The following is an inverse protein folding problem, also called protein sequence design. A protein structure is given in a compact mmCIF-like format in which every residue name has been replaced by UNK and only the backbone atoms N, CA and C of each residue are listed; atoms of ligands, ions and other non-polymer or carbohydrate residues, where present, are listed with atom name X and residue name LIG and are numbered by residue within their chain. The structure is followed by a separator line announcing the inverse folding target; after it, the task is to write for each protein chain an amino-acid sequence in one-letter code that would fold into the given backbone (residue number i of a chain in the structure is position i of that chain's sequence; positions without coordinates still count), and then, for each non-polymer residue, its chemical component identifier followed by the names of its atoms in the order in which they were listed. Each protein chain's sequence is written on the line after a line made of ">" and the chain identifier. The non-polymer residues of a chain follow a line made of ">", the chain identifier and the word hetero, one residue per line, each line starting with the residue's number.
data_IF_748658136163
#
_entry.id   IF_748658136163
#
_cell.length_a   1.000
_cell.length_b   1.000
_cell.length_c   1.000
_cell.angle_alpha   90.00
_cell.angle_beta   90.00
_cell.angle_gamma   90.00
#
_symmetry.space_group_name_H-M   'P 1'
#
loop_
_entity.id
_entity.type
_entity.pdbx_description
1 polymer ?
#
# COMPACT_ATOMS: atom_id res chain seq x y z
N UNK A 1 24.29 39.25 -21.48
CA UNK A 1 25.09 39.48 -19.92
C UNK A 1 23.54 39.05 -19.22
N UNK A 2 23.39 38.57 -17.92
CA UNK A 2 24.39 37.79 -17.69
C UNK A 2 23.47 36.22 -17.11
N UNK A 3 23.75 35.25 -17.08
CA UNK A 3 23.61 34.80 -15.98
C UNK A 3 24.59 33.12 -15.40
N UNK A 4 24.71 32.81 -14.48
CA UNK A 4 25.49 32.05 -13.66
C UNK A 4 24.34 30.27 -13.80
N UNK A 5 26.09 29.40 -13.79
CA UNK A 5 25.81 28.37 -13.01
C UNK A 5 27.51 27.78 -12.74
N UNK A 6 27.79 27.24 -11.38
CA UNK A 6 28.23 25.75 -10.83
C UNK A 6 29.74 25.62 -11.59
N UNK A 7 30.84 25.57 -10.87
CA UNK A 7 31.48 24.37 -10.46
C UNK A 7 32.86 24.48 -9.36
N UNK A 8 32.91 23.65 -8.40
CA UNK A 8 33.80 23.34 -7.65
C UNK A 8 33.80 22.66 -6.37
N UNK A 9 33.96 21.62 -6.00
CA UNK A 9 35.08 21.07 -5.28
C UNK A 9 35.44 19.11 -5.03
N UNK A 10 35.97 18.72 -5.47
CA UNK A 10 36.55 17.20 -5.44
C UNK A 10 37.31 17.08 -4.39
N UNK A 11 36.87 16.55 -3.41
CA UNK A 11 38.14 15.34 -2.96
C UNK A 11 38.27 14.08 -3.28
N UNK A 12 39.59 13.99 -3.78
CA UNK A 12 39.84 12.60 -4.04
C UNK A 12 40.38 11.64 -2.21
N UNK A 13 39.91 10.11 -2.55
CA UNK A 13 40.18 9.71 -2.16
C UNK A 13 40.85 8.24 -2.96
N UNK A 14 42.04 8.33 -3.08
CA UNK A 14 42.30 6.48 -3.44
C UNK A 14 42.58 5.58 -2.76
N UNK A 15 42.46 4.77 -3.58
CA UNK A 15 43.41 3.36 -2.89
C UNK A 15 42.87 2.35 -2.03
N UNK A 16 41.65 1.40 -1.77
CA UNK A 16 41.50 0.10 -0.97
C UNK A 16 41.15 -1.08 -1.70
N UNK A 17 42.39 -1.74 -1.74
CA UNK A 17 41.59 -3.40 -1.70
C UNK A 17 40.67 -3.43 -1.39
N UNK A 18 39.78 -4.38 -1.74
CA UNK A 18 38.81 -5.16 -1.50
C UNK A 18 39.12 -6.66 -1.59
N UNK A 19 39.69 -7.31 -0.06
CA UNK A 19 39.78 -8.60 0.04
C UNK A 19 38.14 -9.48 -0.31
N UNK A 20 38.35 -10.65 0.08
CA UNK A 20 36.52 -11.61 -0.02
C UNK A 20 37.34 -13.05 0.50
N UNK A 21 35.70 -13.32 1.48
CA UNK A 21 35.83 -14.37 2.01
C UNK A 21 35.79 -15.83 1.55
N UNK A 22 36.44 -16.83 2.24
CA UNK A 22 36.17 -18.36 1.37
C UNK A 22 35.38 -18.91 2.08
N UNK A 23 34.54 -19.83 1.46
CA UNK A 23 33.47 -20.66 1.60
C UNK A 23 33.67 -21.76 1.27
N UNK A 24 33.94 -23.19 1.99
CA UNK A 24 34.41 -24.35 1.61
C UNK A 24 33.60 -25.58 1.31
N UNK A 25 33.57 -25.99 0.13
CA UNK A 25 32.83 -27.59 0.20
C UNK A 25 31.86 -28.00 -0.72
N UNK A 26 31.99 -28.84 -1.41
CA UNK A 26 31.06 -30.28 -2.00
C UNK A 26 31.60 -30.74 -3.14
N UNK A 27 31.78 -32.21 -3.28
CA UNK A 27 32.46 -32.83 -4.18
C UNK A 27 31.34 -32.80 -5.22
N UNK A 28 32.11 -33.26 -6.07
CA UNK A 28 31.87 -33.62 -7.54
C UNK A 28 31.90 -35.14 -7.74
N UNK A 29 30.59 -35.36 -8.90
CA UNK A 29 31.21 -36.60 -9.95
C UNK A 29 31.18 -36.28 -11.57
N UNK A 30 32.48 -36.77 -11.67
CA UNK A 30 32.81 -37.35 -13.17
C UNK A 30 31.84 -37.33 -14.22
N UNK A 31 32.65 -36.75 -15.50
CA UNK A 31 32.31 -37.08 -16.84
C UNK A 31 31.74 -36.68 -17.79
N UNK A 32 32.61 -35.94 -18.59
CA UNK A 32 31.86 -36.10 -20.34
C UNK A 32 31.11 -34.95 -20.70
N UNK A 33 32.37 -34.07 -21.70
CA UNK A 33 31.86 -33.51 -23.05
C UNK A 33 31.89 -31.61 -22.26
N UNK A 34 32.48 -31.23 -22.72
CA UNK A 34 33.38 -29.64 -22.54
C UNK A 34 31.96 -28.86 -23.73
N UNK A 35 31.64 -28.21 -23.10
CA UNK A 35 30.61 -26.89 -23.70
C UNK A 35 31.75 -26.38 -23.68
N UNK A 36 32.02 -25.40 -24.90
CA UNK A 36 32.06 -24.07 -25.53
C UNK A 36 31.22 -23.14 -26.05
N UNK A 37 31.47 -22.00 -24.74
CA UNK A 37 30.38 -21.09 -24.65
C UNK A 37 31.11 -19.81 -25.37
N UNK A 38 30.38 -19.27 -26.12
CA UNK A 38 30.57 -17.78 -26.79
C UNK A 38 29.15 -16.74 -26.62
N UNK A 39 29.64 -16.29 -25.39
CA UNK A 39 28.71 -14.82 -25.67
C UNK A 39 29.00 -13.51 -26.11
N UNK A 40 28.39 -13.03 -27.31
CA UNK A 40 29.05 -12.05 -27.48
C UNK A 40 27.61 -10.79 -27.52
N UNK A 41 28.47 -9.86 -27.11
CA UNK A 41 27.56 -8.55 -26.75
C UNK A 41 27.75 -7.39 -27.81
N UNK A 42 27.25 -7.09 -28.28
CA UNK A 42 27.52 -5.62 -28.90
C UNK A 42 26.82 -4.70 -28.55
N UNK A 43 28.17 -4.22 -27.83
CA UNK A 43 28.12 -2.48 -27.37
C UNK A 43 27.75 -1.65 -28.09
N UNK A 44 27.10 -0.81 -28.52
CA UNK A 44 27.07 0.23 -29.37
C UNK A 44 28.28 1.20 -29.01
N UNK A 45 29.05 1.67 -29.75
CA UNK A 45 30.43 2.36 -29.74
C UNK A 45 31.32 2.43 -28.32
N UNK A 46 32.49 1.74 -28.91
CA UNK A 46 33.82 2.16 -27.98
C UNK A 46 34.38 0.73 -27.35
N UNK A 47 34.68 -0.32 -27.95
CA UNK A 47 36.18 -1.17 -28.00
C UNK A 47 36.03 -1.08 -25.90
N UNK A 48 36.15 -2.86 -25.42
CA UNK A 48 36.74 -3.47 -24.51
C UNK A 48 37.43 -4.57 -25.24
N UNK A 49 38.37 -4.84 -25.48
CA UNK A 49 38.92 -5.85 -25.48
C UNK A 49 39.35 -6.98 -24.31
N UNK A 50 38.94 -8.35 -24.75
CA UNK A 50 39.31 -9.36 -22.97
C UNK A 50 40.27 -10.46 -24.36
N UNK A 51 40.97 -10.63 -23.26
CA UNK A 51 42.35 -11.57 -23.61
C UNK A 51 41.45 -12.90 -23.65
N UNK A 52 42.13 -14.15 -24.25
CA UNK A 52 41.70 -15.52 -24.03
C UNK A 52 42.32 -15.87 -23.15
N UNK A 53 41.73 -16.68 -21.83
CA UNK A 53 42.45 -17.58 -20.84
C UNK A 53 41.95 -19.04 -21.39
N UNK A 54 42.72 -20.05 -21.33
CA UNK A 54 42.18 -21.06 -21.52
C UNK A 54 41.83 -21.75 -19.99
N UNK A 55 40.41 -22.44 -19.20
CA UNK A 55 40.38 -22.89 -18.32
C UNK A 55 39.80 -24.33 -18.46
N UNK A 56 40.15 -25.13 -17.18
CA UNK A 56 40.21 -26.38 -16.66
C UNK A 56 38.97 -26.28 -15.34
N UNK A 57 38.28 -27.67 -15.59
CA UNK A 57 37.05 -27.15 -14.47
C UNK A 57 37.53 -27.87 -12.74
N UNK A 58 37.30 -26.85 -12.11
CA UNK A 58 37.57 -27.00 -10.51
C UNK A 58 38.05 -26.17 -9.45
N UNK A 59 38.49 -24.39 -10.13
CA UNK A 59 38.90 -23.53 -9.32
C UNK A 59 38.05 -22.08 -9.26
N UNK A 60 37.87 -21.37 -8.03
CA UNK A 60 37.18 -20.85 -7.71
C UNK A 60 36.92 -19.56 -8.37
N UNK A 61 36.25 -19.05 -9.09
CA UNK A 61 36.08 -18.14 -10.50
C UNK A 61 36.66 -16.58 -9.75
N UNK A 62 37.73 -16.52 -10.00
CA UNK A 62 38.66 -14.81 -9.89
C UNK A 62 38.10 -13.62 -11.13
N UNK A 63 37.24 -12.70 -10.94
CA UNK A 63 37.11 -12.13 -11.89
C UNK A 63 37.74 -10.67 -11.58
N UNK A 64 39.32 -10.74 -12.34
CA UNK A 64 39.99 -9.51 -12.54
C UNK A 64 39.82 -8.68 -13.44
N UNK A 65 38.52 -7.37 -13.00
CA UNK A 65 37.84 -6.70 -13.75
C UNK A 65 38.90 -5.49 -13.53
N UNK A 66 39.65 -5.39 -14.79
CA UNK A 66 40.91 -3.97 -15.13
C UNK A 66 39.94 -2.77 -15.63
N UNK A 67 40.01 -1.90 -14.06
CA UNK A 67 38.92 -0.56 -14.50
C UNK A 67 40.15 0.38 -15.18
N UNK A 68 40.54 0.81 -16.30
CA UNK A 68 41.32 1.92 -16.66
C UNK A 68 40.98 3.21 -15.89
N UNK A 69 42.11 4.27 -15.60
CA UNK A 69 41.57 5.45 -14.92
C UNK A 69 41.16 6.12 -15.96
N UNK A 70 39.45 6.65 -15.58
CA UNK A 70 38.71 7.71 -16.73
C UNK A 70 36.84 7.37 -16.05
N UNK A 71 36.89 8.70 -16.11
CA UNK A 71 35.61 8.77 -15.54
C UNK A 71 34.41 7.90 -16.08
N UNK A 72 34.12 7.00 -15.55
CA UNK A 72 33.21 6.00 -15.45
C UNK A 72 32.60 5.93 -14.23
N UNK A 73 30.99 6.95 -13.81
CA UNK A 73 30.62 6.56 -12.70
C UNK A 73 29.50 5.21 -12.72
N UNK A 74 29.91 4.02 -12.61
CA UNK A 74 29.69 3.03 -11.58
C UNK A 74 27.92 2.76 -10.83
N UNK A 75 26.95 3.28 -11.58
CA UNK A 75 25.90 3.43 -10.85
C UNK A 75 25.97 1.72 -10.19
N UNK A 76 25.22 1.72 -8.72
CA UNK A 76 25.27 0.68 -8.17
C UNK A 76 24.05 -0.39 -9.01
N UNK A 77 23.12 0.31 -9.80
CA UNK A 77 22.37 -0.34 -10.56
C UNK A 77 23.38 -1.51 -11.45
N UNK A 78 24.11 -0.98 -12.18
CA UNK A 78 24.47 -2.18 -12.96
C UNK A 78 25.74 -2.95 -12.66
N UNK A 79 26.12 -3.00 -11.21
CA UNK A 79 27.06 -4.06 -10.78
C UNK A 79 25.91 -5.11 -10.11
N UNK A 80 25.05 -4.66 -9.53
CA UNK A 80 24.04 -5.65 -8.89
C UNK A 80 23.66 -6.69 -10.09
N UNK A 81 23.45 -6.11 -11.53
CA UNK A 81 22.46 -6.36 -12.21
C UNK A 81 24.02 -7.46 -13.09
N UNK A 82 25.05 -7.19 -13.24
CA UNK A 82 26.31 -7.99 -13.52
C UNK A 82 26.13 -9.11 -12.58
N UNK A 83 26.22 -9.05 -11.48
CA UNK A 83 26.10 -9.91 -10.16
C UNK A 83 25.04 -10.67 -10.32
N UNK A 84 24.07 -10.54 -10.62
CA UNK A 84 23.03 -11.51 -11.11
C UNK A 84 22.93 -12.11 -12.06
N UNK A 85 23.12 -11.88 -13.65
CA UNK A 85 23.69 -12.47 -14.42
C UNK A 85 24.71 -13.37 -14.21
N UNK A 86 26.02 -13.10 -14.12
CA UNK A 86 27.02 -13.63 -13.54
C UNK A 86 27.04 -14.79 -12.84
N UNK A 87 25.96 -15.06 -11.47
CA UNK A 87 26.18 -15.73 -9.97
C UNK A 87 24.82 -16.94 -10.84
N UNK A 88 23.89 -16.27 -11.18
CA UNK A 88 22.49 -17.37 -12.33
C UNK A 88 23.05 -18.54 -13.19
N UNK A 89 24.02 -18.57 -13.56
CA UNK A 89 24.72 -19.46 -14.10
C UNK A 89 24.85 -20.88 -13.96
N UNK A 90 23.77 -21.29 -13.20
CA UNK A 90 23.83 -22.89 -12.07
C UNK A 90 22.91 -22.66 -10.70
N UNK A 91 22.43 -21.84 -10.83
CA UNK A 91 21.78 -21.08 -9.12
C UNK A 91 20.12 -20.63 -9.54
N UNK A 92 19.17 -21.05 -8.78
CA UNK A 92 17.68 -20.88 -8.59
C UNK A 92 17.64 -18.99 -9.32
N UNK A 93 17.08 -18.24 -10.20
CA UNK A 93 16.78 -17.11 -10.45
C UNK A 93 15.57 -15.93 -9.54
N UNK A 94 16.47 -14.90 -8.86
CA UNK A 94 16.03 -14.30 -7.73
C UNK A 94 15.00 -13.45 -8.72
N UNK A 95 13.77 -13.67 -7.71
CA UNK A 95 12.76 -12.91 -8.35
C UNK A 95 12.98 -10.96 -8.54
N UNK A 96 11.41 -10.38 -8.85
CA UNK A 96 11.95 -8.89 -9.59
C UNK A 96 12.47 -8.32 -7.62
N UNK A 97 11.15 -8.86 -6.37
CA UNK A 97 11.47 -8.51 -5.05
C UNK A 97 12.57 -8.83 -4.67
N UNK A 98 13.41 -9.35 -4.70
CA UNK A 98 14.86 -10.02 -4.63
C UNK A 98 15.67 -9.29 -5.18
N UNK A 99 15.43 -8.57 -6.14
CA UNK A 99 16.28 -7.75 -6.84
C UNK A 99 16.05 -6.66 -6.45
N UNK A 100 15.01 -5.90 -6.34
CA UNK A 100 14.59 -4.55 -5.88
C UNK A 100 15.19 -4.28 -4.30
N UNK A 101 15.17 -5.54 -3.45
CA UNK A 101 15.87 -5.54 -2.37
C UNK A 101 16.82 -4.84 -2.76
N UNK A 102 18.21 -5.76 -3.21
CA UNK A 102 19.70 -5.27 -3.74
C UNK A 102 20.04 -4.55 -4.59
N UNK A 103 18.88 -3.71 -5.29
CA UNK A 103 19.09 -2.25 -6.33
C UNK A 103 18.94 -1.28 -5.10
N UNK A 104 17.77 -1.32 -4.47
CA UNK A 104 16.99 -0.33 -3.65
C UNK A 104 17.10 -0.03 -2.46
N UNK A 105 18.59 0.15 -2.03
CA UNK A 105 19.09 0.15 -0.94
C UNK A 105 17.94 1.69 0.20
N UNK A 106 17.81 1.72 1.24
CA UNK A 106 18.08 2.76 1.88
C UNK A 106 16.42 2.46 2.92
N UNK A 107 16.56 3.96 3.79
CA UNK A 107 14.98 3.44 4.83
C UNK A 107 13.85 3.05 4.14
N UNK A 108 13.44 3.60 2.83
CA UNK A 108 11.94 3.00 2.78
C UNK A 108 12.07 1.81 2.51
N UNK A 109 12.69 1.12 1.71
CA UNK A 109 12.92 -0.44 1.59
C UNK A 109 12.83 -1.45 2.96
N UNK A 110 13.69 -0.59 4.14
CA UNK A 110 12.92 -1.18 5.83
C UNK A 110 12.13 -0.99 5.88
N UNK A 111 11.62 0.43 5.67
CA UNK A 111 10.05 0.58 6.23
C UNK A 111 9.08 -0.43 5.21
N UNK A 112 9.53 -0.64 4.32
CA UNK A 112 8.45 -1.72 3.40
C UNK A 112 8.96 -3.40 4.20
N UNK A 113 9.76 -3.86 4.78
CA UNK A 113 9.93 -4.67 5.50
C UNK A 113 9.40 -5.09 6.86
N UNK A 114 9.47 -3.54 7.09
CA UNK A 114 8.73 -3.25 8.76
C UNK A 114 7.04 -3.25 8.94
N UNK A 115 6.77 -2.85 7.72
CA UNK A 115 5.22 -3.33 7.71
C UNK A 115 4.83 -4.70 6.86
N UNK A 116 5.73 -5.34 6.51
CA UNK A 116 5.93 -6.72 6.28
C UNK A 116 5.80 -8.06 7.34
N UNK A 117 6.39 -6.96 8.48
CA UNK A 117 5.99 -7.69 9.28
C UNK A 117 5.06 -7.52 10.98
N UNK A 118 4.15 -6.72 9.89
CA UNK A 118 2.74 -6.38 11.20
C UNK A 118 2.15 -7.92 11.34
N UNK A 119 1.80 -8.18 12.51
CA UNK A 119 1.15 -9.51 13.11
C UNK A 119 -0.68 -9.42 12.51
N UNK A 120 -1.31 -7.94 12.33
CA UNK A 120 -2.09 -7.61 11.81
C UNK A 120 -2.12 -8.29 10.20
N UNK A 121 -1.58 -7.82 9.58
CA UNK A 121 -1.18 -8.21 7.86
C UNK A 121 -0.85 -9.51 7.81
N UNK A 122 0.16 -10.06 8.67
CA UNK A 122 0.44 -11.42 8.13
C UNK A 122 -0.94 -12.51 8.78
N UNK A 123 -1.89 -11.96 9.56
CA UNK A 123 -2.94 -12.64 9.89
C UNK A 123 -3.82 -12.56 8.48
N UNK A 124 -4.00 -11.58 8.23
CA UNK A 124 -4.70 -11.41 6.73
C UNK A 124 -4.64 -12.06 5.84
N UNK A 125 -2.64 -12.04 5.48
CA UNK A 125 -2.78 -12.64 4.34
C UNK A 125 -2.30 -14.41 3.96
N UNK A 126 -2.24 -14.90 6.11
CA UNK A 126 -2.31 -15.77 6.06
C UNK A 126 -0.75 -16.78 6.31
N UNK A 127 -0.39 -15.50 6.86
CA UNK A 127 1.19 -16.25 6.59
C UNK A 127 1.92 -16.25 8.43
N UNK A 128 2.42 -17.26 8.60
CA UNK A 128 2.77 -17.29 10.10
C UNK A 128 4.66 -17.07 10.55
N UNK A 129 5.05 -17.12 9.11
CA UNK A 129 6.79 -16.23 8.82
C UNK A 129 6.71 -15.56 7.40
N UNK A 130 8.16 -15.04 7.88
CA UNK A 130 8.02 -13.84 6.92
C UNK A 130 8.38 -14.61 5.62
N UNK A 131 8.26 -14.32 4.12
CA UNK A 131 8.14 -15.25 3.20
C UNK A 131 9.39 -15.17 2.50
N UNK A 132 10.41 -16.31 2.26
CA UNK A 132 11.59 -16.52 1.84
C UNK A 132 11.93 -15.36 0.58
N UNK A 133 10.98 -15.59 -0.67
CA UNK A 133 10.86 -14.98 -1.73
C UNK A 133 10.40 -13.40 -1.80
N UNK A 134 9.94 -12.97 -0.20
CA UNK A 134 9.71 -11.49 -0.31
C UNK A 134 8.40 -11.39 -0.67
N UNK A 135 7.70 -12.01 -1.28
CA UNK A 135 6.19 -11.74 -1.32
C UNK A 135 4.67 -10.95 -0.84
N UNK A 136 5.33 -11.09 0.35
CA UNK A 136 5.05 -10.42 2.10
C UNK A 136 5.62 -8.78 1.28
N UNK A 137 6.68 -8.52 1.18
CA UNK A 137 7.02 -7.17 1.33
C UNK A 137 6.79 -6.61 -0.38
N UNK A 138 6.32 -7.62 -1.60
CA UNK A 138 6.51 -6.83 -2.52
C UNK A 138 4.47 -6.50 -2.18
N UNK A 139 4.10 -7.18 -1.44
CA UNK A 139 2.50 -6.83 -1.52
C UNK A 139 2.43 -5.17 -0.87
N UNK A 140 3.24 -5.08 0.09
CA UNK A 140 2.98 -3.54 1.18
C UNK A 140 4.02 -2.73 -0.28
N UNK A 141 4.61 -2.94 -1.03
CA UNK A 141 5.57 -2.69 -1.90
C UNK A 141 4.02 -1.88 -2.99
N UNK A 142 3.22 -3.29 -3.52
CA UNK A 142 2.21 -2.40 -4.47
C UNK A 142 1.13 -1.38 -3.56
N UNK A 143 1.20 -1.98 -2.20
CA UNK A 143 -0.11 -0.77 -1.28
C UNK A 143 0.32 0.67 -1.51
N UNK A 144 1.65 0.64 -1.29
CA UNK A 144 2.77 1.81 -1.29
C UNK A 144 2.53 2.58 -2.38
N UNK A 145 2.99 1.99 -3.53
CA UNK A 145 2.66 2.43 -5.02
C UNK A 145 1.38 2.60 -5.78
N UNK A 146 0.19 1.75 -5.19
CA UNK A 146 -1.16 2.54 -5.72
C UNK A 146 -1.79 3.97 -4.68
N UNK A 147 -0.89 3.56 -3.14
CA UNK A 147 -1.45 4.91 -2.18
C UNK A 147 -0.71 5.95 -2.79
N UNK A 148 0.56 5.88 -3.13
CA UNK A 148 0.84 7.19 -3.65
C UNK A 148 0.73 7.80 -5.45
N UNK A 149 0.62 7.15 -6.09
CA UNK A 149 0.80 7.29 -7.41
C UNK A 149 -0.72 6.96 -8.07
N UNK A 150 -1.40 6.61 -6.64
CA UNK A 150 -3.39 6.01 -7.58
C UNK A 150 -2.93 4.87 -9.03
N UNK A 151 -4.32 4.47 -9.09
CA UNK A 151 -4.58 3.13 -10.18
C UNK A 151 -4.52 4.01 -11.37
N UNK A 152 -4.79 5.67 -11.39
CA UNK A 152 -5.04 6.28 -12.88
C UNK A 152 -3.51 6.36 -13.27
N UNK A 153 -2.43 6.26 -12.52
CA UNK A 153 -1.39 6.40 -13.11
C UNK A 153 -0.30 5.24 -12.98
N UNK A 154 -1.10 4.03 -13.06
CA UNK A 154 -0.62 2.83 -13.64
C UNK A 154 -0.56 2.18 -15.04
N UNK A 155 1.22 2.12 -15.42
CA UNK A 155 1.13 1.75 -16.22
C UNK A 155 2.06 0.57 -16.43
N UNK A 156 1.51 -0.62 -17.16
CA UNK A 156 1.96 -1.91 -17.33
C UNK A 156 3.41 -2.03 -17.65
N UNK A 157 4.27 -2.87 -17.64
CA UNK A 157 3.85 -4.02 -16.62
C UNK A 157 4.23 -3.41 -14.80
N UNK A 158 3.68 -4.21 -14.18
CA UNK A 158 3.72 -4.13 -12.70
C UNK A 158 5.33 -3.93 -12.28
N UNK A 159 5.99 -4.59 -12.78
CA UNK A 159 7.36 -4.54 -12.58
C UNK A 159 8.02 -3.79 -12.64
N UNK A 160 7.28 -2.50 -13.95
CA UNK A 160 8.24 -1.36 -13.92
C UNK A 160 7.31 0.07 -12.99
N UNK A 161 6.38 -0.21 -12.84
CA UNK A 161 5.34 0.50 -11.79
C UNK A 161 5.79 0.47 -10.56
N UNK A 162 6.33 -0.46 -9.99
CA UNK A 162 6.57 -0.89 -8.92
C UNK A 162 8.03 -0.72 -8.51
N UNK A 163 8.71 -1.12 -9.28
CA UNK A 163 10.28 -0.26 -9.89
C UNK A 163 10.50 1.07 -9.41
N UNK A 164 9.70 2.59 -10.56
CA UNK A 164 9.44 3.18 -10.66
C UNK A 164 9.45 3.90 -8.81
N UNK A 165 8.55 3.00 -8.04
CA UNK A 165 7.94 3.49 -6.29
C UNK A 165 9.53 3.68 -5.74
N UNK A 166 10.35 2.07 -5.45
CA UNK A 166 11.44 2.21 -5.10
C UNK A 166 12.22 3.22 -5.44
N UNK A 167 12.07 3.33 -6.71
CA UNK A 167 13.36 4.78 -6.82
C UNK A 167 12.99 5.95 -6.69
N UNK A 168 11.89 6.44 -6.95
CA UNK A 168 11.40 7.91 -6.18
C UNK A 168 11.33 7.95 -4.78
N UNK A 169 11.06 6.86 -4.27
CA UNK A 169 11.26 7.13 -2.82
C UNK A 169 12.13 6.42 -1.89
N UNK A 170 13.24 6.00 -2.71
CA UNK A 170 14.51 5.68 -1.94
C UNK A 170 14.63 5.81 -0.24
N UNK A 171 14.96 7.40 -0.24
CA UNK A 171 15.11 8.32 0.77
C UNK A 171 14.13 8.97 1.02
N UNK A 172 12.93 7.97 1.49
CA UNK A 172 11.73 8.37 2.19
C UNK A 172 11.88 9.54 3.43
N UNK A 173 11.02 10.97 3.40
CA UNK A 173 11.34 11.43 4.79
C UNK A 173 10.90 10.62 6.48
N UNK A 174 10.51 11.02 7.41
CA UNK A 174 10.09 10.44 8.40
C UNK A 174 8.54 10.72 8.57
N UNK A 175 7.92 11.78 7.92
CA UNK A 175 6.62 12.28 7.61
C UNK A 175 6.17 11.41 6.56
N UNK A 176 6.25 11.18 5.57
CA UNK A 176 5.96 10.06 4.74
C UNK A 176 5.91 8.79 4.71
N UNK A 177 6.63 8.88 5.78
CA UNK A 177 7.26 7.07 6.09
C UNK A 177 5.80 6.80 7.43
N UNK A 178 5.70 7.86 8.15
CA UNK A 178 4.66 8.02 9.18
C UNK A 178 3.38 7.74 8.54
N UNK A 179 2.66 8.67 7.59
CA UNK A 179 1.64 8.57 7.21
C UNK A 179 1.17 7.12 5.76
N UNK A 180 2.39 6.63 5.44
CA UNK A 180 2.33 5.55 4.85
C UNK A 180 1.82 4.49 5.87
N UNK A 181 2.62 4.65 7.32
CA UNK A 181 2.58 3.56 8.35
C UNK A 181 1.08 3.75 8.88
N UNK A 182 0.61 4.68 8.96
CA UNK A 182 -0.85 4.98 9.80
C UNK A 182 -1.89 4.83 8.45
N UNK A 183 -1.62 4.99 7.51
CA UNK A 183 -2.80 4.31 6.24
C UNK A 183 -2.55 2.94 5.81
N UNK A 184 -1.38 2.28 6.16
CA UNK A 184 -1.57 0.81 6.18
C UNK A 184 -1.81 0.17 7.14
N UNK A 185 -1.69 0.70 8.12
CA UNK A 185 -2.46 0.20 9.48
C UNK A 185 -4.12 0.53 9.28
N UNK A 186 -4.48 1.57 9.20
CA UNK A 186 -5.37 2.18 8.75
C UNK A 186 -6.60 0.74 7.75
N UNK A 187 -6.43 0.32 6.64
CA UNK A 187 -6.71 -0.17 5.70
C UNK A 187 -7.01 -1.73 6.46
N UNK A 188 -5.68 -1.94 7.30
CA UNK A 188 -5.95 -3.83 7.93
C UNK A 188 -6.79 -3.51 9.03
N UNK A 189 -6.76 -2.75 9.34
CA UNK A 189 -8.14 -2.72 10.26
C UNK A 189 -9.36 -2.73 9.85
N UNK A 190 -9.62 -1.83 9.23
CA UNK A 190 -10.71 -1.76 8.46
C UNK A 190 -10.95 -3.21 7.67
N UNK A 191 -10.26 -3.85 6.79
CA UNK A 191 -10.64 -5.16 6.08
C UNK A 191 -10.30 -6.26 7.39
N UNK A 192 -9.64 -6.31 8.43
CA UNK A 192 -9.77 -7.33 9.37
C UNK A 192 -11.46 -7.02 10.34
N UNK A 193 -11.97 -6.07 10.29
CA UNK A 193 -13.44 -6.10 10.73
C UNK A 193 -14.26 -6.10 9.78
N UNK A 194 -13.98 -6.25 8.06
CA UNK A 194 -14.88 -6.32 7.25
C UNK A 194 -15.39 -7.77 6.80
N UNK A 195 -14.02 -8.99 6.69
CA UNK A 195 -13.75 -9.83 5.62
C UNK A 195 -13.17 -10.66 6.75
N UNK A 196 -11.97 -10.48 8.00
CA UNK A 196 -11.26 -11.51 9.06
C UNK A 196 -10.84 -12.45 8.09
N UNK A 197 -11.03 -14.03 8.24
CA UNK A 197 -10.20 -15.00 7.73
C UNK A 197 -10.18 -14.82 5.85
N UNK A 198 -11.36 -14.19 5.68
CA UNK A 198 -11.76 -14.09 4.35
C UNK A 198 -11.47 -13.33 3.28
N UNK A 199 -9.95 -12.39 4.24
CA UNK A 199 -9.61 -10.96 3.30
C UNK A 199 -9.22 -11.44 2.22
N UNK A 200 -9.26 -10.65 1.08
CA UNK A 200 -8.59 -10.85 -0.01
C UNK A 200 -8.89 -12.22 -0.97
N UNK A 201 -9.92 -12.73 -0.76
CA UNK A 201 -10.19 -14.02 -0.91
C UNK A 201 -11.79 -13.72 -2.23
N UNK A 202 -11.64 -14.62 -3.23
CA UNK A 202 -13.13 -14.51 -3.58
C UNK A 202 -13.90 -15.28 -3.64
N UNK A 203 -15.36 -14.69 -3.47
CA UNK A 203 -16.52 -15.40 -3.40
C UNK A 203 -17.07 -15.79 -4.34
N UNK A 204 -17.69 -17.10 -4.13
CA UNK A 204 -18.28 -18.12 -5.41
C UNK A 204 -19.69 -18.19 -4.82
N UNK A 205 -20.81 -17.74 -5.91
CA UNK A 205 -22.19 -17.83 -5.87
C UNK A 205 -22.41 -19.21 -5.96
N UNK A 206 -23.34 -19.92 -4.95
CA UNK A 206 -23.71 -21.18 -4.84
C UNK A 206 -24.54 -21.83 -6.27
N UNK A 207 -24.37 -23.03 -6.20
CA UNK A 207 -24.99 -23.63 -7.17
C UNK A 207 -26.08 -24.39 -6.84
N UNK A 208 -26.57 -25.39 -7.73
CA UNK A 208 -27.98 -26.08 -7.03
C UNK A 208 -27.40 -27.51 -6.10
N UNK A 209 -26.22 -27.67 -6.05
CA UNK A 209 -25.70 -28.50 -5.71
C UNK A 209 -24.77 -27.87 -4.09
N UNK A 210 -24.55 -26.45 -3.96
CA UNK A 210 -24.17 -25.49 -3.07
C UNK A 210 -24.78 -24.54 -2.72
N UNK A 211 -26.00 -24.45 -2.02
CA UNK A 211 -26.58 -23.35 -2.37
C UNK A 211 -26.41 -22.18 -2.02
N UNK A 212 -25.40 -22.53 -0.97
CA UNK A 212 -25.20 -21.19 0.17
C UNK A 212 -23.62 -20.35 -0.45
N UNK A 213 -23.28 -20.94 -1.59
CA UNK A 213 -22.02 -20.09 -1.90
C UNK A 213 -20.66 -20.81 -1.11
N UNK A 214 -19.82 -20.54 -1.58
CA UNK A 214 -18.04 -20.47 -0.68
C UNK A 214 -17.39 -19.39 -0.81
N UNK A 215 -16.48 -19.19 -0.20
CA UNK A 215 -15.11 -17.87 -0.17
C UNK A 215 -14.13 -19.33 -0.26
N UNK A 216 -12.78 -18.75 -1.11
CA UNK A 216 -11.95 -19.52 -2.13
C UNK A 216 -10.88 -19.74 -0.45
N UNK A 217 -11.16 -21.25 -0.24
CA UNK A 217 -10.10 -21.60 0.54
C UNK A 217 -8.48 -21.31 0.58
N UNK A 218 -8.22 -21.13 -0.39
CA UNK A 218 -6.51 -21.09 -0.34
C UNK A 218 -5.83 -19.92 -1.21
N UNK A 219 -6.46 -19.39 -2.14
CA UNK A 219 -5.84 -18.96 -3.32
C UNK A 219 -5.95 -17.27 -2.77
N UNK A 220 -4.88 -16.93 -2.56
CA UNK A 220 -4.78 -14.89 -2.06
C UNK A 220 -5.31 -14.45 -3.34
N UNK A 221 -6.17 -13.69 -3.94
CA UNK A 221 -5.97 -12.49 -4.86
C UNK A 221 -5.20 -11.35 -4.77
N UNK A 222 -4.04 -10.84 -5.09
CA UNK A 222 -3.59 -10.01 -5.11
C UNK A 222 -4.67 -8.70 -6.04
N UNK A 223 -5.68 -9.22 -6.68
CA UNK A 223 -6.43 -7.90 -7.55
C UNK A 223 -7.23 -7.11 -6.37
N UNK A 224 -7.81 -8.02 -5.35
CA UNK A 224 -8.50 -7.45 -4.45
C UNK A 224 -7.97 -7.08 -3.08
N UNK A 225 -6.57 -7.60 -3.23
CA UNK A 225 -5.83 -7.12 -2.39
C UNK A 225 -5.75 -5.42 -2.68
N UNK A 226 -5.39 -5.10 -3.98
CA UNK A 226 -4.85 -3.44 -4.40
C UNK A 226 -6.08 -2.63 -4.00
N UNK A 227 -7.10 -3.31 -4.55
CA UNK A 227 -8.38 -2.20 -4.21
C UNK A 227 -8.88 -2.32 -2.90
N UNK A 228 -8.43 -2.71 -2.16
CA UNK A 228 -9.41 -3.19 -0.93
C UNK A 228 -8.45 -2.18 0.00
N UNK A 229 -7.03 -2.38 -0.31
CA UNK A 229 -5.97 -1.63 0.58
C UNK A 229 -5.76 -0.21 0.20
N UNK A 230 -5.99 -0.07 -0.83
CA UNK A 230 -5.85 1.40 -1.49
C UNK A 230 -7.48 1.80 -1.36
N UNK A 231 -8.47 1.86 -1.22
CA UNK A 231 -9.53 2.30 -0.77
C UNK A 231 -9.82 2.96 0.64
N UNK A 232 -9.39 1.97 1.34
CA UNK A 232 -9.50 2.15 2.99
C UNK A 232 -8.45 2.91 3.81
N UNK A 233 -7.41 3.26 2.69
CA UNK A 233 -5.96 3.82 3.38
C UNK A 233 -6.72 5.32 4.02
N UNK A 234 -7.72 5.79 2.51
CA UNK A 234 -8.11 7.22 3.18
C UNK A 234 -9.26 7.56 3.91
N UNK A 235 -10.39 6.43 3.68
CA UNK A 235 -11.33 6.30 4.39
C UNK A 235 -11.18 6.78 5.94
N UNK A 236 -12.50 6.91 6.28
CA UNK A 236 -12.66 7.56 7.86
C UNK A 236 -13.36 6.17 8.52
N UNK A 237 -12.34 5.75 9.59
CA UNK A 237 -12.75 4.97 9.75
C UNK A 237 -14.46 4.10 10.70
N UNK A 238 -14.55 5.18 11.16
CA UNK A 238 -16.06 5.56 12.02
C UNK A 238 -16.86 5.58 10.77
N UNK A 239 -17.12 6.18 9.53
CA UNK A 239 -18.12 5.81 8.37
C UNK A 239 -17.90 4.24 7.80
N UNK A 240 -16.57 4.18 7.75
CA UNK A 240 -16.65 2.33 7.09
C UNK A 240 -16.89 1.41 8.28
N UNK A 241 -16.78 1.92 9.99
CA UNK A 241 -17.71 0.95 10.72
C UNK A 241 -18.54 1.12 11.09
N UNK A 242 -19.50 2.16 10.42
CA UNK A 242 -21.07 2.30 10.40
C UNK A 242 -22.02 1.53 9.08
N UNK A 243 -20.92 1.03 8.31
CA UNK A 243 -21.61 0.49 7.46
C UNK A 243 -20.84 -0.22 7.25
N UNK A 244 -20.18 -1.36 7.75
CA UNK A 244 -19.24 -2.73 7.33
C UNK A 244 -20.28 -3.76 6.83
N UNK A 245 -21.70 -3.99 7.16
CA UNK A 245 -22.52 -5.11 6.75
C UNK A 245 -22.63 -4.82 5.38
N UNK A 246 -23.47 -3.70 5.19
CA UNK A 246 -23.62 -2.86 3.35
C UNK A 246 -22.41 -3.16 2.71
N UNK A 247 -21.36 -2.57 2.88
CA UNK A 247 -19.89 -2.65 2.31
C UNK A 247 -19.93 -4.10 2.53
N UNK A 248 -19.61 -4.99 3.05
CA UNK A 248 -19.38 -6.56 2.96
C UNK A 248 -20.57 -6.79 2.17
N UNK A 249 -21.80 -6.92 2.16
CA UNK A 249 -22.81 -7.61 0.93
C UNK A 249 -22.58 -6.85 0.02
N UNK A 250 -22.11 -6.26 -0.34
CA UNK A 250 -22.13 -4.83 -1.64
C UNK A 250 -20.63 -5.26 -2.55
N UNK A 251 -19.32 -5.88 -1.72
CA UNK A 251 -18.60 -6.52 -1.93
C UNK A 251 -18.86 -8.11 -3.07
N UNK A 252 -19.36 -8.74 -1.80
CA UNK A 252 -19.89 -10.07 -2.56
C UNK A 252 -21.36 -10.14 -3.89
N UNK A 253 -21.78 -8.83 -3.72
CA UNK A 253 -22.40 -9.10 -4.63
C UNK A 253 -21.52 -8.39 -6.10
N UNK A 254 -20.36 -7.36 -5.95
CA UNK A 254 -19.87 -7.57 -6.99
C UNK A 254 -18.92 -8.66 -7.42
N UNK A 255 -18.40 -9.39 -6.48
CA UNK A 255 -17.97 -10.37 -6.79
C UNK A 255 -18.61 -11.78 -7.73
N UNK A 256 -19.80 -11.51 -7.57
CA UNK A 256 -20.93 -12.44 -7.92
C UNK A 256 -21.94 -12.15 -9.06
N UNK A 257 -21.84 -11.43 -9.38
CA UNK A 257 -23.10 -10.03 -10.42
C UNK A 257 -22.68 -9.51 -11.07
N UNK A 258 -21.11 -8.88 -10.94
CA UNK A 258 -20.63 -7.84 -11.77
C UNK A 258 -19.57 -8.66 -12.76
N UNK A 259 -19.88 -8.88 -13.75
CA UNK A 259 -19.19 -9.68 -14.74
C UNK A 259 -17.96 -9.01 -15.16
N UNK A 260 -17.76 -7.63 -15.50
CA UNK A 260 -17.08 -6.93 -15.76
C UNK A 260 -15.21 -6.52 -14.23
N UNK A 261 -16.16 -6.63 -13.19
CA UNK A 261 -15.40 -6.59 -12.01
C UNK A 261 -14.46 -8.07 -11.69
N UNK A 262 -15.47 -9.20 -11.93
CA UNK A 262 -14.90 -10.59 -12.22
C UNK A 262 -14.10 -10.94 -13.02
N UNK A 263 -14.22 -10.28 -14.33
CA UNK A 263 -12.84 -10.78 -15.64
C UNK A 263 -11.62 -9.52 -14.69
N UNK A 264 -11.73 -8.80 -14.53
CA UNK A 264 -11.10 -8.12 -14.50
C UNK A 264 -10.11 -8.30 -12.93
N UNK A 265 -10.53 -9.29 -12.06
CA UNK A 265 -9.70 -9.88 -10.75
C UNK A 265 -9.31 -11.50 -11.08
N UNK A 266 -9.63 -11.82 -12.48
CA UNK A 266 -9.62 -13.28 -12.93
C UNK A 266 -8.33 -13.22 -14.08
N UNK A 267 -8.71 -12.37 -15.01
CA UNK A 267 -8.13 -12.56 -16.56
C UNK A 267 -7.10 -11.11 -16.61
N UNK A 268 -5.76 -10.90 -17.25
CA UNK A 268 -5.16 -10.14 -17.16
C UNK A 268 -4.73 -9.37 -16.51
N UNK A 269 -4.39 -9.57 -14.69
CA UNK A 269 -5.17 -8.88 -13.86
C UNK A 269 -3.85 -7.26 -13.70
N UNK A 270 -2.79 -7.70 -14.44
CA UNK A 270 -1.60 -6.53 -14.63
C UNK A 270 -1.89 -5.68 -15.93
N UNK A 271 -2.87 -5.85 -16.68
CA UNK A 271 -3.63 -4.90 -18.12
C UNK A 271 -3.93 -3.40 -17.48
N UNK A 272 -3.66 -2.55 -17.72
CA UNK A 272 -4.38 -0.98 -17.74
C UNK A 272 -5.97 -1.32 -17.31
N UNK A 273 -6.55 -1.81 -18.87
CA UNK A 273 -7.74 -2.54 -17.95
C UNK A 273 -8.49 -2.90 -17.29
N UNK A 274 -7.69 -4.13 -16.72
CA UNK A 274 -8.06 -4.72 -15.73
C UNK A 274 -8.10 -4.37 -14.21
N UNK A 275 -6.82 -2.95 -14.22
CA UNK A 275 -6.39 -1.99 -13.17
C UNK A 275 -7.47 -1.21 -13.19
N UNK A 276 -7.87 0.09 -13.98
CA UNK A 276 -8.84 0.73 -14.11
C UNK A 276 -10.27 0.48 -13.79
N UNK A 277 -10.52 -1.03 -14.58
CA UNK A 277 -11.76 -1.33 -14.12
C UNK A 277 -12.20 -1.86 -12.87
N UNK A 278 -11.32 -2.81 -12.36
CA UNK A 278 -11.88 -2.99 -10.74
C UNK A 278 -11.30 -1.99 -9.81
N UNK A 279 -10.38 -1.36 -9.72
CA UNK A 279 -10.64 -0.05 -8.85
C UNK A 279 -11.70 0.62 -9.23
N UNK A 280 -12.21 1.48 -10.51
CA UNK A 280 -13.63 2.16 -11.02
C UNK A 280 -14.88 1.53 -10.32
N UNK A 281 -14.60 -0.07 -10.40
CA UNK A 281 -16.15 -0.58 -10.03
C UNK A 281 -16.24 -0.54 -8.76
N UNK A 282 -15.16 -0.91 -7.80
CA UNK A 282 -15.42 -0.88 -6.16
C UNK A 282 -15.15 0.36 -5.96
N UNK A 283 -14.62 0.90 -6.34
CA UNK A 283 -14.64 2.53 -5.65
C UNK A 283 -15.93 3.30 -5.65
N UNK A 284 -16.99 2.97 -7.21
CA UNK A 284 -18.32 3.35 -7.03
C UNK A 284 -19.21 2.74 -6.45
N UNK A 285 -19.23 1.76 -6.24
CA UNK A 285 -19.64 0.94 -5.18
C UNK A 285 -19.58 1.57 -3.48
N UNK A 286 -18.35 1.32 -3.30
CA UNK A 286 -18.40 2.39 -1.75
C UNK A 286 -18.94 3.50 -2.14
N UNK A 287 -18.70 4.30 -3.03
CA UNK A 287 -18.87 6.03 -2.85
C UNK A 287 -20.45 5.70 -3.08
N UNK A 288 -21.30 4.77 -3.34
CA UNK A 288 -22.35 5.05 -3.11
C UNK A 288 -23.22 4.32 -1.60
N UNK A 289 -22.76 3.84 -1.03
CA UNK A 289 -22.84 3.12 0.17
C UNK A 289 -22.42 4.46 1.50
N UNK A 290 -20.93 4.61 1.01
CA UNK A 290 -20.49 6.02 2.45
C UNK A 290 -21.04 7.62 1.95
N UNK A 291 -21.57 7.94 0.88
CA UNK A 291 -21.47 8.79 0.05
C UNK A 291 -20.77 10.15 0.19
N UNK A 292 -21.42 10.65 -0.56
CA UNK A 292 -20.11 12.10 -1.13
C UNK A 292 -20.27 13.04 0.97
N UNK A 293 -19.74 12.79 1.74
CA UNK A 293 -19.46 13.49 2.73
C UNK A 293 -20.15 14.96 3.25
N UNK A 294 -21.92 15.21 3.66
CA UNK A 294 -21.76 15.86 4.39
C UNK A 294 -21.41 15.19 5.52
N UNK A 295 -20.38 16.40 6.45
CA UNK A 295 -19.76 16.03 7.65
C UNK A 295 -20.55 16.53 8.62
N UNK A 296 -21.70 15.93 8.94
CA UNK A 296 -23.10 16.44 9.60
C UNK A 296 -22.09 17.02 11.40
N UNK A 297 -22.61 18.38 11.07
CA UNK A 297 -21.94 18.91 12.48
C UNK A 297 -22.76 18.52 13.71
N UNK A 298 -22.07 17.68 14.80
CA UNK A 298 -22.52 17.15 15.96
C UNK A 298 -22.90 18.32 16.81
N UNK A 299 -22.70 19.56 16.84
CA UNK A 299 -22.63 20.55 17.52
C UNK A 299 -23.42 21.85 16.81
N UNK A 300 -24.60 22.18 17.30
CA UNK A 300 -24.43 23.45 17.04
C UNK A 300 -24.18 24.67 17.43
N UNK A 301 -23.74 25.65 16.46
CA UNK A 301 -22.72 26.94 16.45
C UNK A 301 -22.85 27.97 17.76
N UNK A 302 -21.79 28.58 18.04
CA UNK A 302 -22.02 29.79 19.64
C UNK A 302 -22.96 30.48 18.91
N UNK A 303 -22.61 30.88 18.27
CA UNK A 303 -23.63 32.18 17.14
C UNK A 303 -25.14 31.59 17.33
N UNK A 304 -25.28 30.18 17.08
CA UNK A 304 -26.79 29.92 16.97
C UNK A 304 -26.88 30.09 18.57
N UNK A 305 -26.45 29.70 19.61
CA UNK A 305 -26.64 29.71 20.79
C UNK A 305 -26.92 31.09 21.09
N UNK A 306 -25.77 31.93 20.91
CA UNK A 306 -26.02 33.48 21.21
C UNK A 306 -27.70 34.23 20.90
N UNK A 307 -27.83 33.71 19.53
CA UNK A 307 -29.13 34.14 18.80
C UNK A 307 -30.02 33.25 19.39
N UNK A 308 -30.20 32.62 20.38
CA UNK A 308 -31.40 31.86 20.53
C UNK A 308 -31.57 32.38 21.87
N UNK A 309 -30.60 32.01 22.95
CA UNK A 309 -30.62 32.62 23.96
C UNK A 309 -30.70 34.81 24.07
N UNK A 310 -30.57 35.74 23.24
CA UNK A 310 -31.04 36.64 22.90
C UNK A 310 -32.71 36.71 23.00
N UNK A 311 -32.69 35.92 21.91
CA UNK A 311 -34.37 35.67 21.31
C UNK A 311 -35.36 35.32 22.45
N UNK A 312 -35.08 34.11 23.17
CA UNK A 312 -35.57 33.69 24.53
C UNK A 312 -34.50 32.94 25.46
N UNK A 313 -34.60 33.50 26.48
CA UNK A 313 -33.79 32.94 27.77
C UNK A 313 -34.57 31.88 28.40
N UNK A 314 -35.34 31.82 28.53
CA UNK A 314 -36.09 30.49 28.99
C UNK A 314 -35.81 28.91 28.63
N UNK A 315 -35.36 28.20 29.74
CA UNK A 315 -35.28 26.78 29.21
C UNK A 315 -36.33 26.36 28.42
N UNK A 316 -36.31 25.23 27.25
CA UNK A 316 -37.25 24.64 26.48
C UNK A 316 -37.49 23.71 27.48
N UNK A 317 -36.90 23.13 28.09
CA UNK A 317 -37.19 21.82 29.04
C UNK A 317 -37.84 22.15 30.61
N UNK A 318 -37.65 23.05 31.23
CA UNK A 318 -38.06 23.61 32.32
C UNK A 318 -39.10 24.76 32.47
N UNK A 319 -39.20 25.63 31.72
CA UNK A 319 -39.66 26.98 31.39
C UNK A 319 -38.92 28.01 32.63
N UNK A 320 -37.74 27.87 33.28
CA UNK A 320 -37.20 28.66 33.97
C UNK A 320 -36.16 29.91 33.26
N UNK A 321 -36.21 30.65 33.08
CA UNK A 321 -35.23 31.68 32.87
C UNK A 321 -33.70 31.39 33.05
N UNK A 322 -32.79 31.44 31.86
CA UNK A 322 -31.14 31.00 31.92
C UNK A 322 -30.53 32.45 31.87
N UNK A 323 -30.10 32.92 33.14
CA UNK A 323 -29.34 34.28 33.90
C UNK A 323 -28.09 34.13 32.94
N UNK A 324 -27.40 33.25 32.76
CA UNK A 324 -26.36 33.36 32.07
C UNK A 324 -25.45 32.19 31.14
N UNK A 325 -25.28 33.03 29.86
CA UNK A 325 -24.96 32.01 28.21
C UNK A 325 -24.73 30.90 28.75
N UNK A 326 -23.52 30.67 29.23
CA UNK A 326 -22.36 30.08 29.83
C UNK A 326 -23.12 28.83 30.48
N UNK A 327 -24.55 28.64 31.30
CA UNK A 327 -25.61 27.89 31.84
C UNK A 327 -26.23 27.28 31.05
N UNK A 328 -26.57 27.62 29.70
CA UNK A 328 -26.96 27.20 28.52
C UNK A 328 -26.39 26.43 27.45
N UNK A 329 -27.25 25.28 27.04
CA UNK A 329 -26.48 24.42 26.24
C UNK A 329 -27.95 24.92 24.85
N UNK A 330 -27.17 24.10 23.79
CA UNK A 330 -28.19 23.88 22.83
C UNK A 330 -28.27 22.67 22.52
N UNK A 331 -29.53 21.90 22.18
CA UNK A 331 -29.76 20.61 22.35
C UNK A 331 -30.88 20.53 21.33
N UNK A 332 -31.18 19.27 20.79
CA UNK A 332 -31.71 18.93 19.32
C UNK A 332 -33.12 18.57 19.87
N UNK A 333 -34.36 19.07 18.90
CA UNK A 333 -35.48 18.97 19.38
C UNK A 333 -35.76 17.47 19.23
N UNK A 334 -35.62 17.15 18.14
CA UNK A 334 -35.69 15.58 17.42
C UNK A 334 -34.28 14.43 18.21
N UNK A 335 -33.77 13.56 19.02
CA UNK A 335 -32.91 13.32 19.53
C UNK A 335 -31.84 13.04 17.72
N UNK A 336 -30.68 13.21 17.99
CA UNK A 336 -29.84 12.69 16.73
C UNK A 336 -29.85 10.95 16.45
N UNK A 337 -29.88 10.06 17.58
CA UNK A 337 -30.26 8.58 17.43
C UNK A 337 -31.10 8.11 16.78
N UNK A 338 -32.10 9.34 17.17
CA UNK A 338 -33.85 9.21 16.15
C UNK A 338 -33.80 9.82 14.62
N UNK A 339 -32.65 10.42 14.64
CA UNK A 339 -32.94 11.16 13.41
C UNK A 339 -32.82 12.23 13.05
N UNK A 340 -32.71 13.01 13.98
CA UNK A 340 -32.85 14.44 14.34
C UNK A 340 -31.55 15.41 13.64
N UNK A 341 -31.30 16.02 12.96
CA UNK A 341 -30.72 16.69 11.78
C UNK A 341 -29.73 17.52 12.94
N UNK A 342 -28.70 18.34 12.88
CA UNK A 342 -28.10 19.65 13.70
C UNK A 342 -28.65 21.02 13.05
N UNK A 343 -29.24 21.42 12.90
CA UNK A 343 -30.34 22.38 11.87
C UNK A 343 -31.01 23.46 12.90
N UNK A 344 -30.81 24.90 12.76
CA UNK A 344 -31.62 25.88 13.70
C UNK A 344 -32.68 25.39 13.94
N UNK A 345 -33.56 24.30 12.73
CA UNK A 345 -35.51 23.95 13.00
C UNK A 345 -35.15 23.28 14.17
N UNK A 346 -34.03 22.18 14.36
CA UNK A 346 -34.45 21.25 15.43
C UNK A 346 -33.80 21.33 17.08
N UNK A 347 -33.13 22.77 17.12
CA UNK A 347 -32.01 23.45 18.01
C UNK A 347 -33.32 24.33 19.22
N UNK A 348 -32.88 23.86 20.75
CA UNK A 348 -33.38 24.12 21.20
C UNK A 348 -32.70 24.62 22.30
N UNK A 349 -33.04 26.03 23.27
CA UNK A 349 -31.91 26.56 24.42
C UNK A 349 -32.83 26.15 25.65
N UNK A 350 -31.51 24.89 26.25
CA UNK A 350 -31.92 24.49 27.63
C UNK A 350 -30.81 24.85 29.08
N UNK A 351 -31.21 24.56 29.90
CA UNK A 351 -30.34 24.73 30.81
C UNK A 351 -29.19 23.08 31.03
N UNK A 352 -27.84 23.25 31.15
CA UNK A 352 -26.96 22.43 30.99
C UNK A 352 -27.39 21.60 31.99
N UNK A 353 -27.61 21.42 32.95
CA UNK A 353 -28.40 20.66 34.30
C UNK A 353 -29.62 19.77 33.56
N UNK A 354 -30.58 20.89 33.26
CA UNK A 354 -31.93 19.72 32.72
C UNK A 354 -31.63 19.11 31.46
N UNK A 355 -30.58 19.41 30.61
CA UNK A 355 -30.13 18.74 29.24
C UNK A 355 -29.60 17.08 29.52
N UNK A 356 -28.66 17.27 30.55
CA UNK A 356 -27.85 16.15 31.08
C UNK A 356 -28.89 15.15 31.85
N UNK A 357 -30.11 16.07 32.51
CA UNK A 357 -30.28 15.06 33.42
C UNK A 357 -32.07 14.33 32.77
N UNK A 358 -31.60 14.50 31.29
CA UNK A 358 -32.74 13.67 30.28
C UNK A 358 -32.83 12.27 29.90
N UNK A 359 -33.66 11.43 30.16
CA UNK A 359 -33.21 10.13 30.05
C UNK A 359 -33.49 9.75 28.31
N UNK A 360 -32.32 8.96 28.01
CA UNK A 360 -32.12 8.77 26.84
C UNK A 360 -33.07 8.10 26.02
N UNK A 361 -34.14 7.79 26.60
CA UNK A 361 -35.11 6.70 26.32
C UNK A 361 -36.71 7.47 26.05
N UNK A 362 -36.98 8.11 24.98
CA UNK A 362 -38.62 8.45 25.05
C UNK A 362 -38.08 8.63 22.98
#
# INVERSE_FOLDING_TARGET
>A
MPQFTQAGLLRQIEGRRVEYFKGSGLQTPKKRGKPRFSASFCAREGFCGFQRANFQPGNAIFFKIYIPPGRFEFSAHFGCLICYESINTGSVSLNDQELRNCIYRGPYNVLLKELSQDSAFKSLVGISKPDKRMRDVELVLRFASFYHQTYLNYKPPVRKFLNSEMERNQFISDTYSSDLRNAFKNSIQIINSLLGKNSFKRFYRGTDTNPNGYWEPKKFNASLFDILMYSFARENKNIIFQHLDEIREAFIHLMTSDQGFIDSIELSTSSLQAVTKRFDRWRLMLQEIVGVQQKEERCFSNKLKQELFSKDSACAICGNTIQVIDDSAVDHIQQYWQGGKTIPENARLTHRYCNWSRPRKE
#
